data_IF_261640951983
#
_entry.id   IF_261640951983
#
_cell.length_a   1.000
_cell.length_b   1.000
_cell.length_c   1.000
_cell.angle_alpha   90.00
_cell.angle_beta   90.00
_cell.angle_gamma   90.00
#
_symmetry.space_group_name_H-M   'P 1'
#
loop_
_entity.id
_entity.type
_entity.pdbx_description
1 polymer ?
#
# COMPACT_ATOMS: atom_id res chain seq x y z
N UNK A 1 -76.37 25.09 59.66
CA UNK A 1 -75.24 25.07 58.23
C UNK A 1 -75.00 26.45 57.97
N UNK A 2 -73.61 27.04 58.47
CA UNK A 2 -72.82 28.07 58.38
C UNK A 2 -72.36 28.21 56.97
N UNK A 3 -71.96 29.45 56.29
CA UNK A 3 -71.50 29.62 55.12
C UNK A 3 -70.07 28.92 55.14
N UNK A 4 -69.28 28.93 56.55
CA UNK A 4 -67.78 28.52 55.56
C UNK A 4 -67.87 26.76 55.54
N UNK A 5 -69.02 25.97 56.04
CA UNK A 5 -69.31 24.75 55.72
C UNK A 5 -69.81 24.30 54.49
N UNK A 6 -70.39 25.17 54.10
CA UNK A 6 -70.70 24.97 52.44
C UNK A 6 -69.90 25.28 51.04
N UNK A 7 -69.08 25.98 51.37
CA UNK A 7 -67.70 26.76 51.37
C UNK A 7 -66.24 25.43 51.08
N UNK A 8 -66.58 24.77 52.72
CA UNK A 8 -65.61 23.69 52.12
C UNK A 8 -66.20 22.33 51.94
N UNK A 9 -67.31 21.84 51.24
CA UNK A 9 -68.10 21.07 50.66
C UNK A 9 -67.88 20.95 49.15
N UNK A 10 -68.14 22.21 48.82
CA UNK A 10 -67.94 22.41 47.49
C UNK A 10 -66.41 22.81 47.15
N UNK A 11 -65.18 23.34 47.86
CA UNK A 11 -64.14 23.34 46.93
C UNK A 11 -63.45 22.65 47.52
N UNK A 12 -63.16 21.62 48.71
CA UNK A 12 -62.28 20.27 49.05
C UNK A 12 -61.61 21.42 50.18
N UNK A 13 -61.27 20.95 51.39
CA UNK A 13 -60.13 21.49 51.58
C UNK A 13 -59.06 21.95 51.31
N UNK A 14 -58.79 23.44 51.23
CA UNK A 14 -58.19 24.46 50.20
C UNK A 14 -56.35 23.94 50.88
N UNK A 15 -55.74 23.21 50.83
CA UNK A 15 -54.44 22.61 51.09
C UNK A 15 -53.67 23.82 50.97
N UNK A 16 -52.85 24.62 51.38
CA UNK A 16 -52.40 26.54 50.97
C UNK A 16 -51.46 25.86 49.72
N UNK A 17 -51.17 27.01 49.07
CA UNK A 17 -50.72 26.76 48.17
C UNK A 17 -48.97 27.19 48.64
N UNK A 18 -48.43 25.79 48.65
CA UNK A 18 -46.52 26.22 49.05
C UNK A 18 -46.05 26.61 47.62
N UNK A 19 -45.89 28.04 47.88
CA UNK A 19 -44.62 28.61 46.71
C UNK A 19 -43.57 28.74 47.64
N UNK A 20 -42.66 27.07 46.97
CA UNK A 20 -41.61 26.62 47.47
C UNK A 20 -40.51 26.71 46.26
N UNK A 21 -39.87 28.10 46.43
CA UNK A 21 -38.65 27.67 45.64
C UNK A 21 -37.89 26.63 45.41
N UNK A 22 -37.72 25.40 44.97
CA UNK A 22 -37.00 24.41 45.07
C UNK A 22 -35.92 24.79 44.15
N UNK A 23 -34.75 24.66 44.10
CA UNK A 23 -34.09 24.76 43.59
C UNK A 23 -33.73 23.23 43.21
N UNK A 24 -34.42 22.86 42.17
CA UNK A 24 -33.94 21.25 41.35
C UNK A 24 -32.53 21.03 41.14
N UNK A 25 -31.43 20.37 41.57
CA UNK A 25 -30.29 20.49 41.05
C UNK A 25 -30.87 19.48 40.29
N UNK A 26 -30.19 20.59 38.92
CA UNK A 26 -29.90 19.93 38.03
C UNK A 26 -29.10 18.68 37.86
N UNK A 27 -29.45 17.37 38.14
CA UNK A 27 -28.66 16.61 37.50
C UNK A 27 -27.63 16.60 36.39
N UNK A 28 -26.52 15.82 37.28
CA UNK A 28 -25.70 15.87 35.46
C UNK A 28 -26.23 15.16 34.43
N UNK A 29 -26.89 15.79 33.94
CA UNK A 29 -27.60 15.18 32.95
C UNK A 29 -26.62 13.61 32.50
N UNK A 30 -26.81 12.86 32.58
CA UNK A 30 -26.14 11.14 32.06
C UNK A 30 -26.04 10.87 30.71
N UNK A 31 -27.14 11.73 30.00
CA UNK A 31 -27.25 11.97 28.62
C UNK A 31 -26.05 12.70 27.85
N UNK A 32 -25.71 13.40 28.88
CA UNK A 32 -24.44 14.13 28.27
C UNK A 32 -22.71 13.50 27.98
N UNK A 33 -22.72 12.68 28.91
CA UNK A 33 -21.43 12.16 29.17
C UNK A 33 -22.05 10.47 28.16
N UNK A 34 -22.70 9.94 27.89
CA UNK A 34 -23.07 9.16 26.87
C UNK A 34 -23.01 9.56 25.23
N UNK A 35 -23.20 10.83 25.38
CA UNK A 35 -22.87 11.64 24.00
C UNK A 35 -21.71 11.93 23.35
N UNK A 36 -20.58 12.16 24.70
CA UNK A 36 -19.44 12.55 24.48
C UNK A 36 -18.52 10.85 24.17
N UNK A 37 -19.66 10.11 25.08
CA UNK A 37 -18.19 8.79 24.57
C UNK A 37 -18.54 8.07 23.15
N UNK A 38 -19.82 8.50 22.72
CA UNK A 38 -20.24 7.83 21.18
C UNK A 38 -19.33 8.64 20.59
N UNK A 39 -19.22 9.96 20.59
CA UNK A 39 -18.39 10.85 19.97
C UNK A 39 -17.04 10.59 20.08
N UNK A 40 -16.47 10.24 21.05
CA UNK A 40 -14.84 9.92 21.14
C UNK A 40 -14.62 8.35 20.48
N UNK A 41 -15.95 7.59 20.75
CA UNK A 41 -15.42 6.18 19.87
C UNK A 41 -15.43 5.85 18.53
N UNK A 42 -16.70 7.38 17.88
CA UNK A 42 -16.38 7.52 16.83
C UNK A 42 -15.52 8.15 15.87
N UNK A 43 -14.73 9.10 16.56
CA UNK A 43 -13.45 9.46 16.88
C UNK A 43 -12.42 9.02 16.27
N UNK A 44 -12.21 7.60 17.53
CA UNK A 44 -11.14 7.01 17.59
C UNK A 44 -11.99 6.04 16.31
N UNK A 45 -12.61 5.30 15.58
CA UNK A 45 -12.77 4.50 14.69
C UNK A 45 -12.42 5.18 13.69
N UNK A 46 -12.92 6.81 13.41
CA UNK A 46 -12.65 7.61 12.08
C UNK A 46 -10.59 7.27 12.21
N UNK A 47 -10.25 7.60 13.18
CA UNK A 47 -8.66 7.24 13.35
C UNK A 47 -7.74 6.18 12.88
N UNK A 48 -8.68 5.13 13.53
CA UNK A 48 -7.93 3.59 13.00
C UNK A 48 -7.52 3.95 11.50
N UNK A 49 -9.20 3.93 10.93
CA UNK A 49 -9.33 3.85 9.54
C UNK A 49 -8.30 4.69 8.53
N UNK A 50 -8.45 5.65 9.38
CA UNK A 50 -7.02 6.78 8.56
C UNK A 50 -5.97 5.68 8.82
N UNK A 51 -5.79 5.98 10.02
CA UNK A 51 -4.12 4.58 10.03
C UNK A 51 -4.25 3.71 9.16
N UNK A 52 -4.68 2.62 9.68
CA UNK A 52 -4.92 1.50 8.70
C UNK A 52 -4.80 2.03 7.08
N UNK A 53 -5.25 3.08 6.13
CA UNK A 53 -5.52 3.30 5.20
C UNK A 53 -4.11 3.36 4.84
N UNK A 54 -3.84 4.93 5.48
CA UNK A 54 -1.90 5.45 5.09
C UNK A 54 -0.89 4.01 5.32
N UNK A 55 -1.32 3.02 6.05
CA UNK A 55 0.04 1.77 6.29
C UNK A 55 0.03 0.97 5.04
N UNK A 56 -1.56 0.67 4.99
CA UNK A 56 -1.48 -0.08 3.32
C UNK A 56 -1.12 1.10 1.85
N UNK A 57 -1.57 1.78 1.92
CA UNK A 57 -1.07 2.43 0.86
C UNK A 57 0.73 2.62 1.12
N UNK A 58 1.39 2.94 1.82
CA UNK A 58 2.58 3.32 2.19
C UNK A 58 3.53 1.89 2.17
N UNK A 59 2.99 0.79 2.45
CA UNK A 59 3.37 -1.14 2.20
C UNK A 59 3.06 -1.18 0.42
N UNK A 60 2.19 -0.83 -0.45
CA UNK A 60 1.88 -0.99 -1.62
C UNK A 60 2.75 -0.17 -2.05
N UNK A 61 3.38 0.68 -2.08
CA UNK A 61 4.11 2.15 -2.72
C UNK A 61 5.75 1.20 -2.17
N UNK A 62 5.74 0.61 -1.70
CA UNK A 62 7.12 -0.04 -1.40
C UNK A 62 7.03 -1.05 -2.10
N UNK A 63 5.94 -1.95 -2.00
CA UNK A 63 5.87 -3.36 -2.71
C UNK A 63 6.51 -3.25 -4.22
N UNK A 64 5.44 -2.30 -4.84
CA UNK A 64 5.46 -1.66 -6.23
C UNK A 64 7.25 -1.00 -6.36
N UNK A 65 7.94 -0.36 -5.71
CA UNK A 65 9.13 -0.23 -5.72
C UNK A 65 10.08 -1.02 -5.84
N UNK A 66 9.73 -2.30 -4.68
CA UNK A 66 10.64 -3.56 -5.16
C UNK A 66 10.56 -4.41 -6.02
N UNK A 67 9.27 -4.27 -6.78
CA UNK A 67 8.92 -5.18 -8.09
C UNK A 67 9.85 -4.47 -8.90
N UNK A 68 9.48 -2.94 -8.69
CA UNK A 68 10.33 -2.42 -9.96
C UNK A 68 12.01 -2.49 -10.00
N UNK A 69 12.40 -2.39 -9.00
CA UNK A 69 13.71 -2.36 -8.74
C UNK A 69 14.20 -3.89 -9.08
N UNK A 70 13.43 -5.12 -8.82
CA UNK A 70 13.70 -6.27 -9.15
C UNK A 70 13.65 -6.67 -10.68
N UNK A 71 12.88 -6.00 -11.20
CA UNK A 71 12.16 -6.08 -12.90
C UNK A 71 13.61 -5.37 -13.47
N UNK A 72 13.95 -4.31 -13.13
CA UNK A 72 14.73 -3.65 -13.56
C UNK A 72 16.39 -4.30 -13.30
N UNK A 73 16.34 -5.00 -12.38
CA UNK A 73 17.66 -5.56 -12.08
C UNK A 73 17.94 -7.09 -12.84
N UNK A 74 16.84 -7.44 -13.04
CA UNK A 74 16.41 -8.84 -14.05
C UNK A 74 16.58 -8.64 -15.49
N UNK A 75 16.38 -7.23 -15.85
CA UNK A 75 16.35 -6.76 -17.27
C UNK A 75 17.63 -6.24 -17.75
N UNK A 76 18.03 -5.52 -16.80
CA UNK A 76 19.64 -5.86 -17.34
C UNK A 76 20.51 -6.80 -17.34
N UNK A 77 20.48 -7.41 -16.18
CA UNK A 77 21.05 -8.83 -16.40
C UNK A 77 20.84 -10.13 -17.74
N UNK A 78 19.95 -9.92 -18.02
CA UNK A 78 19.47 -10.36 -19.21
C UNK A 78 20.25 -9.53 -20.52
N UNK A 79 20.03 -8.47 -20.49
CA UNK A 79 20.50 -7.78 -21.50
C UNK A 79 21.99 -7.80 -21.72
N UNK A 80 22.72 -7.71 -20.30
CA UNK A 80 23.89 -8.25 -20.27
C UNK A 80 24.61 -9.11 -21.16
N UNK A 81 23.97 -10.09 -20.15
CA UNK A 81 23.70 -11.66 -21.03
C UNK A 81 23.73 -12.01 -22.27
N UNK A 82 22.55 -11.27 -23.01
CA UNK A 82 22.49 -11.22 -24.36
C UNK A 82 23.57 -10.61 -24.89
N UNK A 83 24.18 -9.28 -24.94
CA UNK A 83 25.35 -9.23 -25.63
C UNK A 83 26.57 -9.75 -25.46
N UNK A 84 26.93 -10.26 -23.80
CA UNK A 84 27.97 -11.60 -24.03
C UNK A 84 28.10 -12.37 -24.87
N UNK A 85 26.58 -13.09 -24.95
CA UNK A 85 26.62 -14.36 -26.05
C UNK A 85 26.41 -13.56 -27.64
N UNK A 86 26.32 -12.63 -27.97
CA UNK A 86 26.04 -12.15 -29.47
C UNK A 86 27.89 -12.09 -29.60
N UNK A 87 28.95 -11.17 -28.64
CA UNK A 87 30.21 -10.72 -28.72
C UNK A 87 30.70 -12.16 -28.77
N UNK A 88 30.49 -13.31 -28.28
CA UNK A 88 30.97 -14.78 -28.15
C UNK A 88 30.57 -15.31 -29.66
N UNK A 89 29.84 -15.25 -30.58
CA UNK A 89 28.98 -15.41 -31.44
C UNK A 89 29.67 -14.87 -32.41
N UNK A 90 29.90 -13.28 -32.53
CA UNK A 90 30.65 -12.74 -33.63
C UNK A 90 32.48 -13.14 -33.69
N UNK A 91 32.80 -13.26 -31.83
CA UNK A 91 34.43 -13.79 -31.96
C UNK A 91 34.10 -14.86 -32.58
N UNK A 92 33.62 -16.10 -32.24
CA UNK A 92 33.81 -17.19 -33.15
C UNK A 92 33.52 -17.47 -34.00
N UNK A 93 32.88 -16.65 -34.62
CA UNK A 93 32.70 -16.22 -36.68
C UNK A 93 33.52 -16.08 -37.40
N UNK A 94 34.83 -14.70 -36.45
CA UNK A 94 35.48 -14.43 -36.57
C UNK A 94 36.77 -15.32 -36.92
N UNK A 95 37.45 -16.54 -35.29
CA UNK A 95 37.81 -16.97 -35.57
C UNK A 95 38.13 -17.98 -36.80
N UNK A 96 36.78 -18.78 -36.68
CA UNK A 96 36.47 -19.73 -37.79
C UNK A 96 36.56 -19.09 -39.13
N UNK A 97 36.44 -18.06 -39.60
CA UNK A 97 36.78 -17.85 -40.75
C UNK A 97 38.56 -17.63 -40.88
N UNK A 98 39.21 -17.03 -40.17
CA UNK A 98 40.28 -17.12 -40.15
C UNK A 98 41.14 -18.09 -40.27
N UNK A 99 40.51 -19.54 -39.64
CA UNK A 99 40.86 -21.02 -39.24
C UNK A 99 40.48 -21.19 -41.43
N UNK A 100 39.39 -20.44 -41.94
CA UNK A 100 38.96 -21.06 -42.83
C UNK A 100 39.93 -20.30 -44.01
N UNK A 101 40.42 -19.49 -43.99
CA UNK A 101 41.59 -18.67 -45.01
C UNK A 101 42.69 -19.39 -44.78
N UNK A 102 43.33 -19.20 -43.46
CA UNK A 102 44.96 -20.00 -43.02
C UNK A 102 45.25 -21.78 -44.05
N UNK A 103 43.90 -22.30 -43.40
CA UNK A 103 43.47 -23.69 -44.19
C UNK A 103 43.70 -23.69 -45.83
N UNK A 104 42.91 -23.34 -46.51
CA UNK A 104 43.17 -22.72 -47.66
C UNK A 104 44.62 -22.34 -48.04
N UNK A 105 44.94 -21.40 -47.55
CA UNK A 105 46.58 -20.99 -47.75
C UNK A 105 47.13 -22.12 -47.43
N UNK A 106 47.35 -22.58 -46.38
CA UNK A 106 48.49 -23.88 -46.44
C UNK A 106 48.28 -25.21 -47.38
N UNK A 107 46.92 -25.41 -47.62
CA UNK A 107 46.97 -26.57 -48.74
C UNK A 107 47.01 -25.17 -49.98
N UNK A 108 47.23 -24.89 -50.26
CA UNK A 108 47.48 -24.11 -51.83
C UNK A 108 49.09 -24.46 -51.81
N UNK A 109 49.96 -23.82 -50.84
CA UNK A 109 51.42 -23.90 -50.52
C UNK A 109 51.94 -25.11 -50.89
N UNK A 110 51.03 -26.29 -49.89
CA UNK A 110 51.28 -27.72 -50.37
C UNK A 110 51.25 -28.14 -51.61
N UNK A 111 50.10 -27.54 -52.14
CA UNK A 111 49.93 -28.00 -53.74
C UNK A 111 51.24 -27.25 -54.27
N UNK A 112 51.52 -26.51 -54.18
CA UNK A 112 52.54 -25.60 -55.03
C UNK A 112 53.89 -26.09 -54.89
N UNK A 113 54.28 -26.23 -53.50
CA UNK A 113 55.53 -26.83 -53.03
C UNK A 113 55.55 -28.59 -53.92
N UNK A 114 54.35 -29.16 -54.03
CA UNK A 114 54.54 -30.50 -54.69
C UNK A 114 54.47 -30.40 -56.11
N UNK A 115 54.11 -29.71 -56.61
CA UNK A 115 54.20 -29.55 -58.17
C UNK A 115 55.76 -28.88 -58.51
N UNK A 116 56.65 -28.20 -57.52
CA UNK A 116 57.82 -27.65 -57.66
C UNK A 116 58.98 -29.23 -57.47
N UNK A 117 58.62 -30.17 -56.68
CA UNK A 117 59.28 -31.18 -56.22
C UNK A 117 59.16 -32.28 -57.14
N UNK A 118 58.45 -32.60 -58.37
CA UNK A 118 57.93 -33.11 -59.63
C UNK A 118 58.62 -32.73 -60.87
N UNK A 119 59.20 -31.34 -60.89
CA UNK A 119 59.77 -31.00 -61.85
C UNK A 119 61.43 -31.17 -61.80
#
# INVERSE_FOLDING_TARGET
MTRDEILSTVLGERTCYIRGKGYRKKHPKKSNIQLANIESNVSSAMEIVHQEMQAEMDRKLQEEREQMAAELQRNMELELQRKLAEEREHANAEVDKGIHVEVDKTKHEQFASFIIRMQ
#
